data_IF_102518365910
#
_entry.id   IF_102518365910
#
_cell.length_a   1.000
_cell.length_b   1.000
_cell.length_c   1.000
_cell.angle_alpha   90.00
_cell.angle_beta   90.00
_cell.angle_gamma   90.00
#
_symmetry.space_group_name_H-M   'P 1'
#
loop_
_entity.id
_entity.type
_entity.pdbx_description
1 polymer ?
#
# COMPACT_ATOMS: atom_id res chain seq x y z
N UNK A 1 35.69 -28.64 46.67
CA UNK A 1 34.52 -28.65 46.15
C UNK A 1 34.05 -27.53 46.06
N UNK A 2 34.36 -26.24 46.10
CA UNK A 2 33.85 -24.72 46.13
C UNK A 2 34.47 -23.56 44.71
N UNK A 3 35.56 -25.00 44.32
CA UNK A 3 36.26 -24.35 43.08
C UNK A 3 35.09 -25.01 41.84
N UNK A 4 34.56 -25.88 41.89
CA UNK A 4 33.87 -26.68 40.99
C UNK A 4 32.34 -26.06 40.88
N UNK A 5 31.31 -25.28 42.00
CA UNK A 5 30.85 -24.76 42.12
C UNK A 5 30.70 -22.93 41.12
N UNK A 6 31.96 -22.57 41.97
CA UNK A 6 32.25 -21.51 40.94
C UNK A 6 32.21 -21.79 39.66
N UNK A 7 32.54 -22.74 39.11
CA UNK A 7 32.73 -22.88 37.22
C UNK A 7 31.49 -22.68 37.06
N UNK A 8 30.62 -23.53 37.77
CA UNK A 8 29.34 -23.73 37.18
C UNK A 8 28.07 -22.67 37.07
N UNK A 9 28.85 -21.71 37.60
CA UNK A 9 28.17 -20.34 37.75
C UNK A 9 28.22 -19.44 36.58
N UNK A 10 29.57 -19.58 36.45
CA UNK A 10 30.25 -18.80 35.22
C UNK A 10 29.84 -19.52 34.10
N UNK A 11 29.56 -20.65 33.84
CA UNK A 11 29.14 -21.08 32.69
C UNK A 11 28.00 -20.82 32.34
N UNK A 12 26.96 -20.97 33.42
CA UNK A 12 25.70 -20.50 33.03
C UNK A 12 25.21 -19.07 33.13
N UNK A 13 25.89 -17.84 32.81
CA UNK A 13 26.29 -16.39 32.88
C UNK A 13 26.18 -16.64 31.44
N UNK A 14 27.13 -17.20 30.70
CA UNK A 14 27.53 -17.10 29.63
C UNK A 14 26.68 -17.65 28.10
N UNK A 15 25.63 -18.18 29.00
CA UNK A 15 24.74 -19.24 27.72
C UNK A 15 23.80 -18.00 28.07
N UNK A 16 23.60 -16.86 28.21
CA UNK A 16 22.76 -15.77 27.88
C UNK A 16 22.25 -15.95 26.36
N UNK A 17 21.38 -16.62 26.30
CA UNK A 17 21.04 -16.16 24.40
C UNK A 17 21.04 -14.43 24.36
N UNK A 18 22.02 -14.42 23.18
CA UNK A 18 21.34 -13.04 22.39
C UNK A 18 20.36 -13.35 21.39
N UNK A 19 19.11 -13.32 21.84
CA UNK A 19 18.00 -14.03 20.74
C UNK A 19 17.84 -13.11 19.58
N UNK A 20 18.33 -13.16 18.61
CA UNK A 20 18.58 -12.25 17.08
C UNK A 20 16.97 -11.61 16.77
N UNK A 21 17.03 -10.30 17.24
CA UNK A 21 16.16 -9.66 16.76
C UNK A 21 15.72 -9.70 15.56
N UNK A 22 14.88 -10.66 15.52
CA UNK A 22 14.20 -11.15 13.98
C UNK A 22 13.78 -10.24 13.78
N UNK A 23 13.83 -9.47 12.66
CA UNK A 23 13.43 -7.90 12.49
C UNK A 23 11.69 -8.52 11.65
N UNK A 24 11.02 -7.85 12.37
CA UNK A 24 9.62 -8.46 12.15
C UNK A 24 8.94 -7.63 10.39
N UNK A 25 8.26 -9.04 9.53
CA UNK A 25 8.47 -8.95 8.58
C UNK A 25 7.24 -7.39 8.34
N UNK A 26 7.63 -6.39 7.75
CA UNK A 26 7.53 -5.12 7.67
C UNK A 26 6.27 -5.21 6.67
N UNK A 27 4.60 -4.60 6.66
CA UNK A 27 3.82 -4.61 6.18
C UNK A 27 4.07 -3.94 4.53
N UNK A 28 3.78 -3.84 3.61
CA UNK A 28 4.28 -3.74 1.81
C UNK A 28 2.62 -3.65 1.95
N UNK A 29 2.22 -2.13 1.56
CA UNK A 29 0.66 -2.41 0.84
C UNK A 29 0.85 -1.14 0.05
N UNK A 30 -0.57 -0.99 -1.15
CA UNK A 30 -0.91 0.13 -1.76
C UNK A 30 -2.12 -0.21 -1.45
N UNK A 31 -2.81 1.26 -1.25
CA UNK A 31 -3.91 1.15 -1.54
C UNK A 31 -5.25 2.89 -2.08
N UNK A 32 -5.87 2.67 -2.84
CA UNK A 32 -6.76 3.87 -3.41
C UNK A 32 -7.85 3.37 -2.24
N UNK A 33 -7.94 4.47 -1.24
CA UNK A 33 -9.45 4.91 -0.69
C UNK A 33 -9.98 5.52 -1.53
N UNK A 34 -11.37 5.51 -1.43
CA UNK A 34 -12.47 6.40 -2.04
C UNK A 34 -13.92 7.10 -0.74
N UNK A 35 -14.19 7.81 -0.81
CA UNK A 35 -15.34 8.61 0.08
C UNK A 35 -16.39 9.73 -0.23
N UNK A 36 -16.66 9.30 -1.09
CA UNK A 36 -17.62 9.94 -1.94
C UNK A 36 -16.82 10.77 -2.84
N UNK A 37 -16.29 12.47 -2.63
CA UNK A 37 -15.58 13.28 -3.57
C UNK A 37 -14.29 12.96 -3.03
N UNK A 38 -13.88 12.02 -2.17
CA UNK A 38 -12.43 12.46 -1.74
C UNK A 38 -11.64 11.13 -1.86
N UNK A 39 -10.41 11.11 -2.11
CA UNK A 39 -9.86 10.31 -2.60
C UNK A 39 -8.44 10.00 -1.45
N UNK A 40 -7.78 9.31 -1.37
CA UNK A 40 -6.50 9.09 -0.79
C UNK A 40 -5.32 7.74 -1.64
N UNK A 41 -4.48 8.04 -1.57
CA UNK A 41 -3.25 7.12 -2.17
C UNK A 41 -3.09 6.49 -1.03
N UNK A 42 -3.01 5.54 -0.77
CA UNK A 42 -1.80 5.25 0.41
C UNK A 42 -0.78 4.09 0.09
N UNK A 43 0.55 4.87 0.61
CA UNK A 43 1.14 3.73 0.49
C UNK A 43 2.54 3.54 1.55
N UNK A 44 2.24 2.33 1.95
CA UNK A 44 2.67 1.60 3.23
C UNK A 44 4.14 0.83 2.76
N UNK A 45 5.16 1.57 2.82
CA UNK A 45 6.75 0.80 3.05
C UNK A 45 7.26 0.56 3.68
N UNK A 46 7.78 -0.55 4.02
CA UNK A 46 8.64 -0.43 5.33
C UNK A 46 8.15 -0.51 6.69
N UNK A 47 6.88 -0.67 6.96
CA UNK A 47 6.04 0.08 7.84
C UNK A 47 5.81 1.36 7.63
N UNK A 48 6.41 2.27 7.63
CA UNK A 48 6.11 3.63 7.02
C UNK A 48 4.79 4.09 6.01
N UNK A 49 3.88 4.53 6.55
CA UNK A 49 2.67 4.65 5.70
C UNK A 49 2.91 6.71 5.15
N UNK A 50 2.50 6.53 4.28
CA UNK A 50 2.02 7.98 3.51
C UNK A 50 1.14 8.24 2.59
N UNK A 51 0.43 8.94 2.58
CA UNK A 51 -0.64 9.41 2.13
C UNK A 51 -0.45 10.62 1.05
N UNK A 52 -1.40 10.21 -0.55
CA UNK A 52 -1.45 11.50 -1.28
C UNK A 52 -3.03 11.82 -1.28
N UNK A 53 -3.39 13.11 -0.94
CA UNK A 53 -4.63 13.36 -0.55
C UNK A 53 -5.83 13.99 -2.22
N UNK A 54 -6.22 13.26 -2.48
CA UNK A 54 -7.01 14.20 -4.12
C UNK A 54 -8.45 14.25 -3.86
N UNK A 55 -9.34 14.30 -5.15
CA UNK A 55 -10.31 14.51 -5.24
C UNK A 55 -10.71 13.36 -6.48
N UNK A 56 -12.11 12.98 -6.48
CA UNK A 56 -12.22 12.47 -7.30
C UNK A 56 -13.23 13.15 -8.09
N UNK A 57 -12.62 13.04 -9.32
CA UNK A 57 -13.36 14.14 -10.46
C UNK A 57 -14.32 13.59 -11.77
N UNK A 58 -14.26 11.95 -11.18
CA UNK A 58 -14.52 11.50 -12.89
C UNK A 58 -14.99 9.99 -12.12
N UNK A 59 -15.72 9.15 -12.37
CA UNK A 59 -16.07 7.76 -11.32
C UNK A 59 -17.22 6.88 -12.55
N UNK A 60 -16.93 6.14 -13.05
CA UNK A 60 -17.86 5.33 -13.91
C UNK A 60 -17.68 3.74 -13.03
N UNK A 61 -18.88 3.46 -12.81
CA UNK A 61 -19.01 2.47 -12.10
C UNK A 61 -20.05 1.31 -12.95
N UNK A 62 -19.52 0.23 -13.20
CA UNK A 62 -20.34 -0.88 -14.20
C UNK A 62 -21.11 -1.97 -13.70
N UNK A 63 -22.50 -2.26 -13.02
CA UNK A 63 -23.70 -2.45 -12.20
C UNK A 63 -23.23 -4.17 -13.52
N UNK A 64 -22.87 -5.30 -12.75
CA UNK A 64 -23.16 -6.72 -13.56
C UNK A 64 -22.10 -7.18 -13.73
N UNK A 65 -21.78 -8.59 -12.64
CA UNK A 65 -20.86 -9.53 -12.72
C UNK A 65 -20.21 -9.42 -13.95
N UNK A 66 -20.20 -9.57 -15.37
CA UNK A 66 -19.64 -9.92 -15.96
C UNK A 66 -19.38 -9.44 -16.69
N UNK A 67 -18.77 -8.07 -16.91
CA UNK A 67 -18.29 -7.01 -16.62
C UNK A 67 -16.56 -6.91 -16.32
N UNK A 68 -15.52 -6.82 -17.52
CA UNK A 68 -14.03 -7.31 -17.03
C UNK A 68 -13.58 -6.13 -16.46
N UNK A 69 -14.39 -4.99 -16.23
CA UNK A 69 -14.26 -3.60 -15.65
C UNK A 69 -15.33 -3.61 -14.33
N UNK A 70 -14.82 -3.55 -13.15
CA UNK A 70 -15.83 -3.51 -12.10
C UNK A 70 -15.68 -1.76 -11.49
N UNK A 71 -14.76 -0.62 -11.72
CA UNK A 71 -14.85 0.66 -11.83
C UNK A 71 -13.94 1.66 -12.45
N UNK A 72 -13.96 2.91 -12.95
CA UNK A 72 -12.96 3.62 -13.43
C UNK A 72 -12.93 4.83 -12.35
N UNK A 73 -11.86 5.08 -11.98
CA UNK A 73 -11.89 6.85 -11.09
C UNK A 73 -10.69 7.55 -11.41
N UNK A 74 -11.10 8.82 -11.50
CA UNK A 74 -10.01 9.67 -11.93
C UNK A 74 -9.82 10.62 -10.73
N UNK A 75 -8.67 10.91 -10.61
CA UNK A 75 -8.25 11.34 -9.28
C UNK A 75 -7.36 12.66 -9.21
N UNK A 76 -7.89 13.56 -9.14
CA UNK A 76 -6.83 14.87 -9.32
C UNK A 76 -6.45 14.95 -7.55
N UNK A 77 -5.00 15.69 -7.50
CA UNK A 77 -3.82 15.22 -6.35
C UNK A 77 -3.05 16.46 -6.48
N UNK A 78 -2.80 17.46 -5.04
CA UNK A 78 -2.34 18.70 -5.60
C UNK A 78 -0.70 18.27 -6.00
N UNK A 79 -0.43 16.87 -5.69
CA UNK A 79 1.37 16.71 -6.09
C UNK A 79 1.83 15.94 -7.03
N UNK A 80 0.31 15.07 -7.30
CA UNK A 80 0.76 14.14 -8.50
C UNK A 80 -0.23 14.71 -9.77
N UNK A 81 -0.94 15.44 -9.53
CA UNK A 81 -2.03 15.63 -10.71
C UNK A 81 -3.01 14.69 -10.91
N UNK A 82 -3.54 14.62 -11.84
CA UNK A 82 -4.65 13.87 -12.64
C UNK A 82 -4.36 12.15 -12.76
N UNK A 83 -4.71 11.51 -12.04
CA UNK A 83 -4.41 9.98 -12.43
C UNK A 83 -5.78 9.21 -12.41
N UNK A 84 -5.89 7.95 -13.18
CA UNK A 84 -6.64 7.08 -13.61
C UNK A 84 -6.29 5.72 -13.13
N UNK A 85 -7.40 4.77 -12.09
CA UNK A 85 -7.84 4.03 -11.91
C UNK A 85 -8.82 3.08 -12.52
N UNK A 86 -8.27 1.99 -12.69
CA UNK A 86 -9.34 0.80 -13.57
C UNK A 86 -9.25 -0.17 -12.22
N UNK A 87 -10.05 -0.58 -12.18
CA UNK A 87 -10.23 -1.96 -10.88
C UNK A 87 -11.18 -2.84 -11.88
N UNK A 88 -10.24 -4.11 -12.16
CA UNK A 88 -10.69 -5.08 -12.86
C UNK A 88 -11.40 -5.72 -12.29
N UNK A 89 -12.16 -6.31 -12.17
CA UNK A 89 -12.99 -7.64 -11.79
C UNK A 89 -12.40 -9.10 -11.81
N UNK A 90 -12.04 -9.91 -10.77
CA UNK A 90 -11.61 -11.65 -10.84
C UNK A 90 -12.74 -12.20 -9.84
N UNK A 91 -12.86 -12.58 -10.68
CA UNK A 91 -14.14 -14.08 -10.08
C UNK A 91 -14.05 -14.67 -8.57
N UNK A 92 -15.16 -13.44 -8.28
CA UNK A 92 -15.77 -13.30 -6.73
C UNK A 92 -15.25 -12.74 -5.73
N UNK A 93 -14.47 -11.52 -5.95
CA UNK A 93 -14.13 -10.67 -5.03
C UNK A 93 -13.17 -9.88 -5.84
N UNK A 94 -13.60 -8.32 -6.20
CA UNK A 94 -12.63 -7.39 -6.50
C UNK A 94 -11.61 -7.25 -6.53
N UNK A 95 -11.11 -8.26 -7.35
CA UNK A 95 -9.65 -8.32 -7.44
C UNK A 95 -8.69 -7.95 -8.33
N UNK A 96 -7.15 -7.36 -8.33
CA UNK A 96 -6.43 -6.51 -9.20
C UNK A 96 -6.69 -5.34 -9.69
N UNK A 97 -6.48 -4.06 -8.56
CA UNK A 97 -6.70 -2.91 -9.27
C UNK A 97 -5.61 -2.48 -10.43
N UNK A 98 -5.82 -2.45 -11.67
CA UNK A 98 -4.66 -1.99 -12.64
C UNK A 98 -4.53 -0.61 -12.55
N UNK A 99 -3.38 0.34 -12.50
CA UNK A 99 -3.23 1.46 -12.59
C UNK A 99 -3.41 1.69 -14.24
N UNK A 100 -3.68 2.94 -14.54
CA UNK A 100 -3.64 3.06 -16.22
C UNK A 100 -3.41 4.49 -15.62
N UNK A 101 -2.33 4.35 -16.39
CA UNK A 101 -1.33 5.84 -16.58
C UNK A 101 -1.93 6.59 -17.35
N UNK A 102 -2.57 8.06 -17.31
CA UNK A 102 -3.17 8.54 -17.99
C UNK A 102 -1.60 9.00 -18.82
N UNK A 103 -1.78 9.35 -20.45
CA UNK A 103 -0.42 9.59 -21.06
C UNK A 103 -0.51 11.18 -20.68
N UNK A 104 0.29 11.46 -20.62
CA UNK A 104 1.52 12.82 -20.36
C UNK A 104 1.50 13.58 -19.12
N UNK A 105 1.05 12.96 -17.93
CA UNK A 105 0.91 13.39 -16.53
C UNK A 105 2.92 13.96 -16.42
N UNK A 106 3.35 15.14 -16.18
CA UNK A 106 4.52 15.08 -16.33
C UNK A 106 4.64 15.12 -14.56
N UNK A 107 3.81 15.69 -13.85
CA UNK A 107 3.33 15.96 -11.96
C UNK A 107 3.41 14.52 -11.45
N UNK A 108 3.30 13.48 -12.66
CA UNK A 108 3.43 11.92 -11.73
C UNK A 108 4.74 11.51 -12.10
N UNK A 109 5.73 11.97 -12.53
CA UNK A 109 7.27 12.18 -12.33
C UNK A 109 7.83 12.71 -11.82
N UNK A 110 6.63 14.08 -10.97
CA UNK A 110 7.57 14.81 -9.86
C UNK A 110 8.35 14.49 -8.67
N UNK A 111 9.30 15.11 -8.20
CA UNK A 111 9.76 14.68 -7.00
C UNK A 111 8.72 15.43 -5.97
N UNK A 112 8.39 14.55 -5.03
CA UNK A 112 7.43 14.67 -4.01
C UNK A 112 5.82 14.18 -4.41
N UNK A 113 5.62 13.65 -5.39
CA UNK A 113 4.35 12.66 -5.48
C UNK A 113 4.55 11.45 -4.96
N UNK A 114 3.51 10.83 -3.51
CA UNK A 114 3.42 9.62 -3.08
C UNK A 114 3.31 8.62 -3.98
N UNK A 115 2.47 8.81 -5.01
CA UNK A 115 2.21 7.81 -6.17
C UNK A 115 3.28 7.07 -7.16
N UNK A 116 4.24 8.59 -7.33
CA UNK A 116 5.49 8.09 -7.89
C UNK A 116 6.05 6.53 -7.64
N UNK A 117 6.46 6.70 -6.02
CA UNK A 117 7.13 5.56 -5.73
C UNK A 117 6.18 4.14 -5.64
N UNK A 118 4.89 4.28 -5.45
CA UNK A 118 4.36 2.65 -5.90
C UNK A 118 3.79 2.31 -7.18
N UNK A 119 4.55 3.16 -8.42
CA UNK A 119 4.22 3.32 -9.88
C UNK A 119 4.23 1.57 -9.92
N UNK A 120 5.05 0.72 -9.49
CA UNK A 120 5.33 -0.75 -9.92
C UNK A 120 4.55 -1.55 -9.52
N UNK A 121 3.54 -1.07 -8.12
CA UNK A 121 2.69 -1.87 -7.37
C UNK A 121 1.61 -2.52 -7.87
N UNK A 122 1.19 -3.21 -7.35
CA UNK A 122 -0.52 -4.00 -7.54
C UNK A 122 -0.98 -2.94 -6.45
N UNK A 123 -2.55 -2.07 -6.47
CA UNK A 123 -3.34 -1.50 -5.89
C UNK A 123 -4.66 -1.87 -5.30
N UNK A 124 -5.06 -2.08 -4.14
CA UNK A 124 -6.27 -2.58 -4.12
C UNK A 124 -7.31 -0.89 -4.06
N UNK A 125 -8.32 -1.06 -4.56
CA UNK A 125 -9.68 0.25 -4.32
C UNK A 125 -10.46 -0.23 -2.79
N UNK A 126 -10.50 0.48 -2.33
CA UNK A 126 -11.49 0.52 -0.99
C UNK A 126 -12.42 1.82 -1.37
N UNK A 127 -13.60 1.02 -1.70
CA UNK A 127 -14.31 2.50 -2.21
C UNK A 127 -15.85 2.46 -1.22
N UNK A 128 -15.95 3.32 -0.77
CA UNK A 128 -17.18 3.84 0.64
C UNK A 128 -18.08 4.46 -0.08
N UNK A 129 -18.00 4.94 -1.37
CA UNK A 129 -19.05 5.94 -1.74
C UNK A 129 -20.15 5.26 -2.02
N UNK A 130 -21.44 5.63 -1.41
CA UNK A 130 -22.83 5.37 -1.64
C UNK A 130 -23.47 5.84 -3.17
#
# INVERSE_FOLDING_TARGET
MHQILMTIVLLATLSGCVQPQVEQPKVNASYLVIEDSQAWAVLVSDGKRVEEHGVVVDAIKLAGDDAPVAASYVIDTPNCGKVQWLVERQDASDGVTTRMTLHGNDQLSASGCAISDGLTRVWTVLDYSS
#
